data_IF_123758277902
#
_entry.id   IF_123758277902
#
_cell.length_a   1.000
_cell.length_b   1.000
_cell.length_c   1.000
_cell.angle_alpha   90.00
_cell.angle_beta   90.00
_cell.angle_gamma   90.00
#
_symmetry.space_group_name_H-M   'P 1'
#
loop_
_entity.id
_entity.type
_entity.pdbx_description
1 polymer ?
#
# COMPACT_ATOMS: atom_id res chain seq x y z
N UNK A 1 -9.58 -17.96 26.57
CA UNK A 1 -9.08 -17.57 25.40
C UNK A 1 -9.03 -18.37 24.58
N UNK A 2 -9.26 -17.96 23.56
CA UNK A 2 -9.64 -18.58 22.16
C UNK A 2 -7.97 -19.03 21.78
N UNK A 3 -8.14 -20.52 21.11
CA UNK A 3 -6.65 -21.03 20.66
C UNK A 3 -6.40 -20.10 19.18
N UNK A 4 -5.72 -19.31 19.53
CA UNK A 4 -5.32 -18.35 18.20
C UNK A 4 -4.61 -19.53 17.55
N UNK A 5 -3.98 -20.43 17.74
CA UNK A 5 -3.03 -21.50 16.55
C UNK A 5 -4.08 -22.91 16.50
N UNK A 6 -5.50 -22.63 16.93
CA UNK A 6 -6.53 -23.63 16.28
C UNK A 6 -7.14 -23.14 15.64
N UNK A 7 -8.12 -21.24 15.30
CA UNK A 7 -8.21 -20.76 14.59
C UNK A 7 -7.30 -20.61 13.10
N UNK A 8 -6.04 -20.46 13.46
CA UNK A 8 -5.05 -20.12 12.77
C UNK A 8 -5.21 -21.60 11.20
N UNK A 9 -4.93 -22.69 12.26
CA UNK A 9 -5.09 -23.72 11.87
C UNK A 9 -5.92 -24.10 11.22
N UNK A 10 -7.70 -23.32 11.41
CA UNK A 10 -8.70 -23.80 10.82
C UNK A 10 -9.04 -23.24 9.43
N UNK A 11 -8.24 -22.01 9.33
CA UNK A 11 -8.77 -21.25 8.28
C UNK A 11 -7.22 -21.67 7.21
N UNK A 12 -6.68 -22.99 7.56
CA UNK A 12 -5.85 -23.41 6.19
C UNK A 12 -4.58 -23.25 5.89
N UNK A 13 -3.96 -23.06 4.61
CA UNK A 13 -2.65 -22.77 4.75
C UNK A 13 -2.08 -21.19 4.42
N UNK A 14 -3.60 -20.37 3.81
CA UNK A 14 -3.11 -18.75 3.33
C UNK A 14 -4.52 -18.01 4.34
N UNK A 15 -4.42 -18.22 5.48
CA UNK A 15 -5.66 -17.29 6.24
C UNK A 15 -5.65 -15.93 6.65
N UNK A 16 -4.24 -15.44 5.82
CA UNK A 16 -4.64 -13.73 5.25
C UNK A 16 -5.25 -13.74 4.31
N UNK A 17 -5.21 -14.73 3.39
CA UNK A 17 -6.32 -14.25 2.00
C UNK A 17 -7.78 -14.59 2.25
N UNK A 18 -8.14 -15.31 2.94
CA UNK A 18 -9.35 -15.54 3.64
C UNK A 18 -9.99 -14.18 4.31
N UNK A 19 -9.18 -13.51 5.44
CA UNK A 19 -9.59 -12.38 6.01
C UNK A 19 -9.57 -11.44 4.86
N UNK A 20 -9.00 -11.41 4.15
CA UNK A 20 -8.89 -10.08 2.72
C UNK A 20 -10.19 -10.95 1.63
N UNK A 21 -10.02 -11.25 1.91
CA UNK A 21 -11.71 -11.87 0.38
C UNK A 21 -13.14 -11.76 1.53
N UNK A 22 -12.58 -12.02 2.61
CA UNK A 22 -14.15 -11.64 3.98
C UNK A 22 -13.97 -10.05 3.76
N UNK A 23 -13.47 -9.25 3.66
CA UNK A 23 -13.46 -7.94 3.79
C UNK A 23 -13.47 -7.47 2.25
N UNK A 24 -13.20 -7.78 1.60
CA UNK A 24 -13.34 -7.01 0.21
C UNK A 24 -14.98 -7.50 0.06
N UNK A 25 -15.25 -8.39 -0.06
CA UNK A 25 -16.68 -8.81 0.08
C UNK A 25 -17.64 -7.83 0.95
N UNK A 26 -17.40 -7.60 2.03
CA UNK A 26 -18.25 -6.94 2.92
C UNK A 26 -17.40 -5.18 2.14
N UNK A 27 -16.85 -4.74 1.73
CA UNK A 27 -16.07 -3.57 1.18
C UNK A 27 -17.59 -3.20 -0.13
N UNK A 28 -17.12 -4.43 -0.53
CA UNK A 28 -18.75 -4.32 -1.86
C UNK A 28 -19.86 -4.03 -1.22
N UNK A 29 -20.26 -4.93 -0.66
CA UNK A 29 -21.45 -5.04 0.30
C UNK A 29 -21.78 -3.70 0.88
N UNK A 30 -20.73 -2.74 1.24
CA UNK A 30 -20.85 -1.55 1.90
C UNK A 30 -20.95 -0.48 0.83
N UNK A 31 -20.09 -0.88 0.46
CA UNK A 31 -20.08 0.71 -1.07
C UNK A 31 -21.73 0.63 -1.47
N UNK A 32 -22.32 -0.51 -2.15
CA UNK A 32 -23.66 -1.24 -2.90
C UNK A 32 -24.82 -0.31 -1.58
N UNK A 33 -24.59 -0.45 -0.58
CA UNK A 33 -25.67 0.08 0.62
C UNK A 33 -25.33 1.71 0.91
N UNK A 34 -24.29 2.35 0.68
CA UNK A 34 -24.05 3.70 0.66
C UNK A 34 -22.92 3.87 2.43
N UNK A 35 -22.64 3.00 2.76
CA UNK A 35 -22.01 2.81 4.05
C UNK A 35 -19.98 2.50 3.74
N UNK A 36 -19.82 2.81 2.37
CA UNK A 36 -18.23 3.00 2.09
C UNK A 36 -16.94 3.12 2.68
N UNK A 37 -17.43 4.51 3.90
CA UNK A 37 -16.75 5.37 4.60
C UNK A 37 -16.46 4.51 5.94
N UNK A 38 -17.12 3.60 6.92
CA UNK A 38 -17.11 2.84 7.67
C UNK A 38 -16.19 1.49 7.14
N UNK A 39 -16.42 0.94 5.85
CA UNK A 39 -15.18 -0.12 5.96
C UNK A 39 -13.83 0.12 5.56
N UNK A 40 -13.25 1.37 5.44
CA UNK A 40 -11.99 1.39 5.29
C UNK A 40 -11.51 1.25 6.98
N UNK A 41 -12.42 1.59 7.88
CA UNK A 41 -12.04 1.45 9.55
C UNK A 41 -12.12 0.28 10.01
N UNK A 42 -12.88 -0.83 9.77
CA UNK A 42 -13.30 -2.46 9.41
C UNK A 42 -11.92 -2.82 9.03
N UNK A 43 -11.88 -2.45 7.94
CA UNK A 43 -10.09 -3.16 7.32
C UNK A 43 -9.43 -3.50 7.61
N UNK A 44 -9.04 -1.94 8.15
CA UNK A 44 -7.51 -1.43 8.84
C UNK A 44 -7.55 -2.04 10.65
N UNK A 45 -8.76 -1.78 11.20
CA UNK A 45 -8.47 -2.81 12.27
C UNK A 45 -8.82 -4.44 12.72
N UNK A 46 -9.25 -4.86 11.62
CA UNK A 46 -9.15 -6.55 11.14
C UNK A 46 -7.94 -6.75 10.96
N UNK A 47 -7.28 -6.26 10.01
CA UNK A 47 -5.89 -6.36 9.53
C UNK A 47 -5.04 -6.04 10.32
N UNK A 48 -5.04 -5.29 11.04
CA UNK A 48 -4.05 -5.11 12.41
C UNK A 48 -4.54 -6.27 13.90
N UNK A 49 -5.81 -6.59 13.75
CA UNK A 49 -5.81 -7.44 14.82
C UNK A 49 -5.61 -8.92 14.19
N UNK A 50 -5.82 -9.31 13.25
CA UNK A 50 -5.46 -10.12 12.50
C UNK A 50 -3.55 -10.52 12.41
N UNK A 51 -2.65 -9.45 12.10
CA UNK A 51 -1.68 -9.10 12.12
C UNK A 51 -0.75 -9.38 13.74
N UNK A 52 -1.46 -8.79 14.39
CA UNK A 52 -0.83 -8.89 16.01
C UNK A 52 -0.95 -10.15 16.30
N UNK A 53 -2.32 -11.23 15.81
CA UNK A 53 -2.60 -12.23 16.75
C UNK A 53 -1.68 -13.34 15.85
N UNK A 54 -1.27 -13.23 14.51
CA UNK A 54 -1.01 -14.84 13.81
C UNK A 54 0.60 -14.33 12.90
N UNK A 55 1.14 -13.43 13.08
CA UNK A 55 2.36 -12.89 12.40
C UNK A 55 3.44 -12.43 13.36
N UNK A 56 4.79 -12.74 12.29
CA UNK A 56 6.00 -12.84 12.75
C UNK A 56 6.64 -11.67 11.94
N UNK A 57 6.47 -10.20 12.74
CA UNK A 57 6.77 -8.80 11.57
C UNK A 57 8.33 -8.96 11.77
N UNK A 58 8.71 -8.42 11.16
CA UNK A 58 10.41 -8.42 10.50
C UNK A 58 9.96 -6.38 10.70
N UNK A 59 10.51 -6.31 12.38
CA UNK A 59 10.94 -4.67 12.69
C UNK A 59 11.35 -3.76 11.84
N UNK A 60 12.78 -4.20 11.54
CA UNK A 60 13.71 -3.89 10.59
C UNK A 60 13.84 -2.46 11.07
N UNK A 61 14.51 -1.40 10.38
CA UNK A 61 14.72 -0.21 10.72
C UNK A 61 14.62 0.85 9.72
N UNK A 62 15.29 2.10 9.39
CA UNK A 62 14.44 2.91 8.80
C UNK A 62 15.99 3.71 8.43
N UNK A 63 15.77 4.04 7.34
CA UNK A 63 17.00 5.01 6.78
C UNK A 63 16.87 6.50 6.32
N UNK A 64 17.56 6.95 5.49
CA UNK A 64 17.22 7.85 4.55
C UNK A 64 16.78 7.87 2.99
N UNK A 65 17.34 6.61 2.68
CA UNK A 65 17.02 5.78 1.70
C UNK A 65 15.53 5.83 1.55
N UNK A 66 14.30 5.53 2.57
CA UNK A 66 13.36 5.25 2.72
C UNK A 66 12.75 6.69 2.68
N UNK A 67 12.87 7.95 3.33
CA UNK A 67 12.25 9.04 2.82
C UNK A 67 12.53 9.46 1.01
N UNK A 68 13.66 9.29 0.95
CA UNK A 68 14.33 9.51 -0.41
C UNK A 68 13.09 8.63 -1.50
N UNK A 69 12.91 7.32 -1.43
CA UNK A 69 12.19 6.69 -1.96
C UNK A 69 10.80 7.04 -2.08
N UNK A 70 10.04 7.47 -0.93
CA UNK A 70 8.89 7.64 -0.64
C UNK A 70 8.17 8.93 -1.30
N UNK A 71 9.83 10.12 -1.45
CA UNK A 71 9.26 11.63 -1.97
C UNK A 71 9.48 11.11 -3.65
N UNK A 72 10.35 10.67 -3.76
CA UNK A 72 10.52 10.22 -5.57
C UNK A 72 9.47 10.14 -6.59
N UNK A 73 8.65 9.51 -6.50
CA UNK A 73 7.67 9.36 -7.06
C UNK A 73 6.67 10.82 -7.63
N UNK A 74 6.79 11.72 -6.04
CA UNK A 74 5.74 12.64 -6.07
C UNK A 74 7.26 13.94 -6.82
N UNK A 75 8.02 13.82 -6.55
CA UNK A 75 8.66 14.90 -7.27
C UNK A 75 8.81 14.76 -8.71
N UNK A 76 8.78 13.68 -9.27
CA UNK A 76 8.61 13.36 -10.79
C UNK A 76 7.54 13.67 -11.53
N UNK A 77 6.52 13.21 -10.74
CA UNK A 77 4.48 13.74 -10.96
C UNK A 77 4.96 15.22 -11.01
N UNK A 78 5.09 15.99 -9.63
CA UNK A 78 5.35 17.75 -9.60
C UNK A 78 5.86 18.65 -10.55
N UNK A 79 7.08 17.92 -11.07
CA UNK A 79 7.80 18.71 -11.34
C UNK A 79 7.50 18.63 -13.16
N UNK A 80 6.73 17.89 -13.40
CA UNK A 80 6.19 17.72 -14.69
C UNK A 80 5.14 18.13 -14.67
N UNK A 81 4.01 17.40 -14.06
CA UNK A 81 2.62 18.04 -14.15
C UNK A 81 2.18 19.38 -13.41
N UNK A 82 2.90 19.82 -12.46
CA UNK A 82 3.04 21.29 -12.22
C UNK A 82 3.39 22.13 -13.30
N UNK A 83 4.62 21.87 -14.43
CA UNK A 83 4.46 22.58 -15.53
C UNK A 83 3.73 22.05 -16.58
N UNK A 84 3.14 21.86 -16.35
CA UNK A 84 1.40 21.56 -17.74
C UNK A 84 0.49 21.99 -16.76
N UNK A 85 0.33 22.48 -15.68
CA UNK A 85 -0.54 22.74 -14.66
C UNK A 85 -2.08 21.91 -14.77
N UNK A 86 -1.29 20.65 -14.68
CA UNK A 86 -2.17 19.46 -14.43
C UNK A 86 -1.63 19.42 -13.13
N UNK A 87 -1.65 19.86 -12.41
CA UNK A 87 -1.13 19.76 -10.16
C UNK A 87 -1.86 21.16 -10.31
N UNK A 88 -2.24 21.16 -8.62
CA UNK A 88 -3.09 22.19 -8.08
C UNK A 88 -2.05 21.57 -6.51
N UNK A 89 -1.51 22.49 -5.72
CA UNK A 89 -1.34 22.38 -4.55
C UNK A 89 -3.04 22.14 -3.16
N UNK A 90 -2.87 21.52 -2.33
CA UNK A 90 -4.10 21.76 -1.34
C UNK A 90 -3.59 21.54 -0.35
N UNK A 91 -4.15 22.05 0.78
CA UNK A 91 -3.83 22.24 2.21
C UNK A 91 -4.20 20.87 2.60
N UNK A 92 -3.06 20.26 3.40
CA UNK A 92 -3.16 18.93 4.28
C UNK A 92 -3.79 19.32 5.68
N UNK A 93 -5.01 19.42 6.06
CA UNK A 93 -4.89 19.12 7.77
C UNK A 93 -4.75 17.72 8.36
N UNK A 94 -4.53 17.98 9.84
CA UNK A 94 -4.06 17.25 10.49
C UNK A 94 -4.66 15.49 10.35
N UNK A 95 -6.00 15.94 10.09
CA UNK A 95 -7.09 14.59 10.45
C UNK A 95 -6.29 13.76 9.00
N UNK A 96 -5.90 14.34 7.63
CA UNK A 96 -5.38 13.17 6.83
C UNK A 96 -3.84 12.85 7.44
N UNK A 97 -3.02 13.35 7.72
CA UNK A 97 -1.71 13.16 8.63
C UNK A 97 -1.85 12.35 9.47
N UNK A 98 -3.19 11.86 10.57
CA UNK A 98 -3.35 10.88 11.48
C UNK A 98 -4.26 9.80 10.49
N UNK A 99 -5.07 9.63 9.60
CA UNK A 99 -5.74 8.82 8.85
C UNK A 99 -4.39 7.93 8.13
N UNK A 100 -3.36 8.77 7.69
CA UNK A 100 -2.43 8.12 6.92
C UNK A 100 -1.67 7.56 7.58
N UNK A 101 -1.49 7.90 9.11
CA UNK A 101 -0.17 6.89 9.93
C UNK A 101 -1.24 5.24 10.41
N UNK A 102 -2.08 5.98 10.32
CA UNK A 102 -2.87 4.58 10.44
C UNK A 102 -3.43 3.60 9.24
N UNK A 103 -3.41 4.29 8.43
CA UNK A 103 -3.94 3.36 7.15
C UNK A 103 -2.18 2.41 6.78
N UNK A 104 -1.48 3.46 6.87
CA UNK A 104 -0.08 2.80 6.33
C UNK A 104 0.18 1.78 7.27
N UNK A 105 -0.01 1.91 8.79
CA UNK A 105 0.66 0.84 9.60
C UNK A 105 -0.29 -0.53 9.57
N UNK A 106 -1.58 -0.28 9.03
CA UNK A 106 -2.54 -1.60 8.71
C UNK A 106 -2.25 -2.39 7.70
N UNK A 107 -2.15 -1.30 6.58
CA UNK A 107 -1.64 -1.96 5.43
C UNK A 107 -0.37 -2.23 5.58
N UNK A 108 1.15 -1.93 6.10
CA UNK A 108 2.21 -2.47 6.21
C UNK A 108 2.23 -3.77 6.97
N UNK A 109 1.66 -3.78 8.06
CA UNK A 109 1.83 -5.08 9.51
C UNK A 109 0.85 -5.74 8.36
N UNK A 110 -0.42 -5.67 7.41
CA UNK A 110 -1.10 -6.92 7.31
C UNK A 110 0.08 -7.59 5.60
N UNK A 111 -0.10 -6.65 4.69
CA UNK A 111 0.29 -7.26 3.23
C UNK A 111 1.45 -7.56 3.45
N UNK A 112 2.68 -7.18 4.13
CA UNK A 112 4.51 -6.85 4.08
C UNK A 112 4.11 -7.51 5.32
N UNK A 113 3.66 -7.74 6.82
CA UNK A 113 4.33 -8.32 7.56
C UNK A 113 3.62 -9.87 8.16
N UNK A 114 2.10 -9.71 7.22
CA UNK A 114 1.40 -10.93 7.36
C UNK A 114 1.70 -11.87 5.97
N UNK A 115 0.97 -11.02 5.28
CA UNK A 115 0.58 -11.84 4.23
C UNK A 115 1.71 -12.45 3.27
N UNK A 116 2.78 -11.34 3.08
CA UNK A 116 3.85 -11.77 2.72
C UNK A 116 5.03 -12.50 3.16
N UNK A 117 4.74 -12.96 4.63
CA UNK A 117 5.59 -14.35 5.37
C UNK A 117 4.91 -15.43 4.83
N UNK A 118 3.49 -15.02 4.48
CA UNK A 118 2.59 -16.35 4.21
C UNK A 118 2.79 -16.51 2.69
N UNK A 119 3.04 -15.84 1.84
CA UNK A 119 3.24 -16.52 0.49
C UNK A 119 4.94 -16.52 0.48
N UNK A 120 6.01 -16.13 0.99
CA UNK A 120 7.35 -16.54 1.01
C UNK A 120 7.71 -17.88 0.31
N UNK A 121 6.91 -18.58 0.27
CA UNK A 121 7.49 -19.67 -0.38
C UNK A 121 6.98 -20.21 -1.44
N UNK A 122 5.97 -19.78 -2.06
CA UNK A 122 5.38 -19.51 -3.68
C UNK A 122 6.21 -18.45 -4.60
N UNK A 123 6.32 -18.90 -5.59
CA UNK A 123 7.68 -18.39 -6.83
C UNK A 123 7.01 -17.04 -7.13
N UNK A 124 5.61 -17.03 -7.12
CA UNK A 124 5.45 -15.42 -7.63
C UNK A 124 4.65 -14.92 -6.24
N UNK A 125 4.93 -15.33 -4.96
CA UNK A 125 3.94 -14.39 -3.99
C UNK A 125 4.53 -13.50 -3.58
N UNK A 126 5.22 -12.82 -3.69
CA UNK A 126 5.81 -11.66 -3.77
C UNK A 126 4.82 -10.81 -4.59
N UNK A 127 5.03 -10.87 -5.48
CA UNK A 127 3.57 -10.23 -6.58
C UNK A 127 2.60 -10.17 -6.58
N UNK A 128 1.69 -11.43 -6.39
CA UNK A 128 0.67 -11.31 -5.75
C UNK A 128 0.45 -10.96 -4.25
N UNK A 129 1.34 -10.75 -3.52
CA UNK A 129 0.84 -9.65 -2.50
C UNK A 129 0.67 -8.04 -3.02
N UNK A 130 1.56 -7.76 -4.26
CA UNK A 130 1.71 -6.47 -4.64
C UNK A 130 0.28 -6.19 -5.03
N UNK A 131 0.03 -6.94 -6.15
CA UNK A 131 -1.14 -7.11 -6.69
C UNK A 131 -2.51 -7.27 -5.98
N UNK A 132 -2.74 -8.11 -4.52
CA UNK A 132 -3.77 -7.71 -3.58
C UNK A 132 -3.81 -6.54 -3.02
N UNK A 133 -2.62 -5.88 -2.98
CA UNK A 133 -2.56 -4.48 -2.43
C UNK A 133 -3.10 -3.50 -3.14
N UNK A 134 -2.75 -3.73 -4.73
CA UNK A 134 -3.33 -2.51 -5.93
C UNK A 134 -4.85 -3.12 -5.86
N UNK A 135 -5.37 -4.26 -5.71
CA UNK A 135 -6.47 -4.25 -5.67
C UNK A 135 -7.58 -3.95 -4.35
N UNK A 136 -6.92 -3.47 -2.83
CA UNK A 136 -7.22 -2.93 -1.75
C UNK A 136 -7.63 -1.39 -2.14
N UNK A 137 -7.00 -1.01 -2.50
CA UNK A 137 -6.61 0.79 -2.91
C UNK A 137 -7.02 1.01 -3.65
N UNK A 138 -8.13 0.07 -4.78
CA UNK A 138 -8.79 0.97 -5.60
C UNK A 138 -10.51 1.17 -5.23
N UNK A 139 -10.77 2.65 -5.36
CA UNK A 139 -11.79 2.76 -4.66
C UNK A 139 -13.09 2.24 -5.07
N UNK A 140 -13.63 1.56 -4.31
CA UNK A 140 -14.97 0.43 -4.61
C UNK A 140 -16.06 1.47 -5.03
N UNK A 141 -16.71 2.49 -4.39
CA UNK A 141 -17.55 3.32 -4.99
C UNK A 141 -17.49 3.75 -6.36
N UNK A 142 -16.16 3.90 -6.60
CA UNK A 142 -16.27 4.32 -8.07
C UNK A 142 -15.10 3.39 -9.46
N UNK A 143 -15.02 1.88 -9.27
CA UNK A 143 -14.40 1.10 -9.46
C UNK A 143 -13.70 1.10 -10.51
N UNK A 144 -14.82 1.61 -11.35
CA UNK A 144 -14.58 1.51 -13.17
C UNK A 144 -13.41 3.02 -13.87
N UNK A 145 -13.16 3.92 -12.87
CA UNK A 145 -12.18 4.92 -12.92
C UNK A 145 -11.64 4.52 -11.90
N UNK A 146 -11.21 4.20 -11.10
CA UNK A 146 -10.45 3.29 -10.00
C UNK A 146 -9.71 2.60 -10.84
N UNK A 147 -10.39 1.25 -11.70
CA UNK A 147 -9.25 0.47 -12.30
C UNK A 147 -7.83 0.80 -12.72
N UNK A 148 -7.63 1.84 -13.31
CA UNK A 148 -6.95 2.67 -14.07
C UNK A 148 -5.24 2.96 -12.81
N UNK A 149 -5.59 3.11 -11.53
CA UNK A 149 -4.77 3.49 -10.70
C UNK A 149 -4.33 1.83 -10.31
N UNK A 150 -4.64 0.78 -10.74
CA UNK A 150 -4.10 -0.37 -10.58
C UNK A 150 -2.62 -0.49 -10.63
N UNK A 151 -2.02 -0.26 -11.87
CA UNK A 151 -0.81 -0.19 -11.75
C UNK A 151 -0.03 0.58 -11.49
N UNK A 152 -0.24 2.27 -11.12
CA UNK A 152 0.10 2.77 -10.13
C UNK A 152 0.66 2.61 -8.55
N UNK A 153 -0.66 1.51 -8.20
CA UNK A 153 -0.67 1.19 -7.08
C UNK A 153 -0.11 -0.54 -7.01
N UNK A 154 0.40 -1.37 -7.56
CA UNK A 154 0.87 -2.63 -7.94
C UNK A 154 2.17 -2.23 -8.15
N UNK A 155 2.77 -1.01 -8.37
CA UNK A 155 4.02 -0.62 -8.53
C UNK A 155 4.60 0.02 -7.20
N UNK A 156 3.76 0.82 -6.94
CA UNK A 156 4.19 1.36 -5.11
C UNK A 156 4.10 -0.24 -4.11
N UNK A 157 2.98 -0.75 -4.50
CA UNK A 157 3.05 -2.57 -4.41
C UNK A 157 5.07 -3.15 -4.01
N UNK A 158 4.89 -3.42 -5.16
CA UNK A 158 6.52 -3.41 -5.35
C UNK A 158 7.79 -2.72 -4.84
N UNK A 159 7.61 -1.54 -4.84
CA UNK A 159 8.56 -1.07 -4.25
C UNK A 159 8.86 -1.06 -2.76
N UNK A 160 7.22 -0.68 -2.23
CA UNK A 160 7.26 -1.38 -0.35
C UNK A 160 7.60 -2.52 -0.13
N UNK A 161 7.44 -3.80 -1.26
CA UNK A 161 8.07 -5.08 -0.74
C UNK A 161 9.29 -5.22 -1.19
N UNK A 162 9.94 -4.25 -1.84
CA UNK A 162 12.04 -4.47 -1.62
C UNK A 162 12.09 -3.58 -0.54
N UNK A 163 11.69 -2.89 -0.40
CA UNK A 163 11.79 -1.87 0.73
C UNK A 163 11.85 -2.81 2.35
N UNK A 164 10.79 -3.03 2.46
CA UNK A 164 10.33 -4.39 3.44
C UNK A 164 11.28 -5.56 3.47
N UNK A 165 11.68 -6.18 2.21
CA UNK A 165 13.06 -7.06 2.45
C UNK A 165 14.17 -6.79 2.97
N UNK A 166 14.61 -5.24 2.59
CA UNK A 166 15.81 -4.59 3.05
C UNK A 166 15.90 -3.98 4.02
N UNK A 167 14.87 -3.64 5.01
CA UNK A 167 15.03 -2.54 5.74
C UNK A 167 13.86 -3.04 6.45
N UNK A 168 12.94 -4.09 7.12
CA UNK A 168 11.65 -4.59 7.24
C UNK A 168 10.64 -3.43 7.62
N UNK A 169 9.55 -3.69 8.18
CA UNK A 169 8.23 -3.20 8.54
C UNK A 169 8.71 -1.35 8.70
N UNK A 170 9.47 -0.92 9.56
CA UNK A 170 9.58 0.41 10.29
C UNK A 170 10.09 0.91 8.88
N UNK A 171 11.13 0.47 7.49
CA UNK A 171 11.14 1.32 6.58
C UNK A 171 10.29 1.32 5.31
N UNK A 172 9.75 0.68 5.33
CA UNK A 172 8.24 0.15 4.60
C UNK A 172 7.44 0.75 4.55
N UNK A 173 6.86 1.47 5.88
CA UNK A 173 6.13 2.18 6.39
C UNK A 173 6.58 4.02 6.76
N UNK A 174 7.95 4.05 6.49
CA UNK A 174 8.12 4.88 6.56
C UNK A 174 8.29 5.96 4.89
N UNK A 175 8.45 5.12 4.22
CA UNK A 175 8.29 4.93 2.76
C UNK A 175 6.72 5.47 2.46
N UNK A 176 5.65 4.49 2.34
CA UNK A 176 4.89 4.76 2.16
C UNK A 176 3.87 5.62 2.69
N UNK A 177 4.01 6.27 4.17
CA UNK A 177 3.67 7.02 5.16
C UNK A 177 3.89 8.53 3.94
N UNK A 178 5.24 8.54 3.66
CA UNK A 178 6.21 9.97 3.23
C UNK A 178 5.23 10.21 1.50
N UNK A 179 4.74 8.96 0.98
CA UNK A 179 4.06 8.72 -0.48
C UNK A 179 2.61 9.37 0.26
N UNK A 180 1.96 8.82 0.78
CA UNK A 180 0.60 9.21 1.37
C UNK A 180 0.67 10.69 1.58
N UNK A 181 1.62 11.00 2.27
CA UNK A 181 1.35 12.45 2.98
C UNK A 181 1.56 13.56 1.72
N UNK A 182 2.92 12.86 0.69
CA UNK A 182 2.85 13.96 -0.40
C UNK A 182 1.72 14.07 -0.89
N UNK A 183 1.11 12.67 -1.20
CA UNK A 183 -0.20 12.55 -2.43
C UNK A 183 -1.22 13.51 -1.83
N UNK A 184 -1.28 13.72 -0.70
CA UNK A 184 -2.50 14.44 -0.30
C UNK A 184 -2.31 15.87 -0.50
N UNK A 185 -0.63 16.27 -0.51
CA UNK A 185 -0.25 17.78 -0.99
C UNK A 185 -0.99 18.24 -2.33
N UNK A 186 -1.64 17.11 -2.74
CA UNK A 186 -1.72 17.88 -4.62
C UNK A 186 -2.89 17.06 -4.91
N UNK A 187 -3.57 17.83 -5.80
CA UNK A 187 -4.34 16.78 -7.08
C UNK A 187 -3.87 16.70 -8.44
N UNK A 188 -4.25 15.73 -9.06
CA UNK A 188 -3.88 15.55 -10.64
C UNK A 188 -5.52 16.03 -10.98
N UNK A 189 -5.36 16.55 -12.29
CA UNK A 189 -6.64 16.30 -13.44
C UNK A 189 -6.28 14.81 -13.83
N UNK A 190 -7.66 14.93 -13.62
CA UNK A 190 -7.82 12.67 -14.35
C UNK A 190 -7.63 13.22 -15.50
N UNK A 191 -7.13 12.09 -16.24
CA UNK A 191 -6.67 12.28 -17.21
C UNK A 191 -5.38 11.20 -17.79
N UNK A 192 -5.77 10.28 -19.09
CA UNK A 192 -5.10 9.20 -19.13
C UNK A 192 -3.06 9.21 -19.20
N UNK A 193 -3.24 11.03 -19.57
CA UNK A 193 -1.88 11.55 -19.20
C UNK A 193 -1.06 11.31 -18.16
N UNK A 194 -1.83 12.02 -16.82
CA UNK A 194 -1.87 11.73 -15.59
C UNK A 194 -1.33 10.83 -15.14
N UNK A 195 -2.40 9.49 -15.80
CA UNK A 195 -2.17 8.20 -15.34
C UNK A 195 -0.80 7.41 -15.76
N UNK A 196 -0.25 7.76 -17.04
CA UNK A 196 0.86 7.52 -17.49
C UNK A 196 1.97 7.77 -16.56
N UNK A 197 2.11 9.14 -16.59
CA UNK A 197 2.74 9.78 -15.19
C UNK A 197 2.78 9.23 -14.40
N UNK A 198 2.03 8.96 -13.54
CA UNK A 198 1.73 8.11 -12.47
C UNK A 198 2.58 6.70 -12.32
N UNK A 199 2.60 5.94 -13.09
CA UNK A 199 2.79 4.88 -14.22
C UNK A 199 4.18 5.04 -13.88
N UNK A 200 4.66 6.03 -15.09
CA UNK A 200 6.34 6.66 -15.19
C UNK A 200 6.99 6.81 -14.02
N UNK A 201 6.82 7.69 -13.19
CA UNK A 201 7.35 7.97 -12.24
C UNK A 201 7.26 6.90 -11.12
N UNK A 202 6.17 5.77 -10.52
CA UNK A 202 6.65 4.79 -9.89
C UNK A 202 7.71 3.92 -10.59
N UNK A 203 7.71 3.72 -11.96
CA UNK A 203 8.61 2.96 -12.57
C UNK A 203 9.89 2.99 -12.38
N UNK A 204 10.49 4.54 -12.77
CA UNK A 204 11.61 5.28 -12.33
C UNK A 204 11.69 4.80 -10.82
N UNK A 205 11.46 5.23 -10.08
CA UNK A 205 11.38 4.94 -8.76
C UNK A 205 11.95 3.49 -8.21
N UNK A 206 11.21 2.32 -9.24
CA UNK A 206 11.30 1.01 -8.68
C UNK A 206 12.58 0.75 -9.12
N UNK A 207 12.70 1.38 -10.73
CA UNK A 207 14.11 0.61 -11.47
C UNK A 207 14.97 1.51 -10.56
N UNK A 208 15.39 2.60 -10.32
CA UNK A 208 16.50 3.20 -9.53
C UNK A 208 16.25 3.01 -7.95
N UNK A 209 15.79 2.20 -6.92
CA UNK A 209 15.55 1.14 -6.36
C UNK A 209 16.29 -0.09 -6.75
N UNK A 210 15.94 -0.96 -7.54
CA UNK A 210 16.36 -1.84 -8.40
C UNK A 210 18.16 -2.07 -7.80
N UNK A 211 18.70 -0.89 -8.97
CA UNK A 211 20.47 -0.38 -9.02
C UNK A 211 21.03 -0.16 -7.65
N UNK A 212 20.23 0.77 -6.78
CA UNK A 212 20.86 1.14 -5.04
C UNK A 212 20.81 -0.36 -4.33
N UNK A 213 19.59 -1.06 -4.63
CA UNK A 213 19.62 -2.11 -3.85
C UNK A 213 20.78 -3.38 -4.29
N UNK A 214 20.41 -3.39 -5.44
CA UNK A 214 21.84 -4.19 -5.81
C UNK A 214 23.34 -4.11 -5.52
N UNK A 215 23.69 -2.68 -6.09
CA UNK A 215 25.65 -2.25 -5.31
C UNK A 215 25.57 -2.21 -3.81
N UNK A 216 24.48 -2.86 -2.75
CA UNK A 216 24.71 -2.56 -1.41
C UNK A 216 24.98 -4.20 -1.44
N UNK A 217 25.55 -4.83 -2.16
CA UNK A 217 25.79 -6.49 -2.08
C UNK A 217 26.97 -6.61 -2.51
#
# INVERSE_FOLDING_TARGET
MVNAQATYNALGKFPSLWVYSALLSIGVLASISGYSSIYFAVAFVSFLCFSFLFSKLQLGGFTFLNILFGVMPHVIVFSLAGVLSWAFIVPVGAYRVLWSIFSVIAEEVFFRGSMLCEFSRCKFGGYFVSFLFALFNIPLFNFASGVFLFLPYFLLGEILRKIYGKNGLAGAFLTHFIYNLLGYTYVLIYSPATIALLVFANLITLLTLNIVMVEAY
#
